data_IF_429031324241
#
_entry.id   IF_429031324241
#
_cell.length_a   1.000
_cell.length_b   1.000
_cell.length_c   1.000
_cell.angle_alpha   90.00
_cell.angle_beta   90.00
_cell.angle_gamma   90.00
#
_symmetry.space_group_name_H-M   'P 1'
#
loop_
_entity.id
_entity.type
_entity.pdbx_description
1 polymer ?
#
# COMPACT_ATOMS: atom_id res chain seq x y z
N UNK A 1 -7.96 19.91 21.80
CA UNK A 1 -6.81 20.76 21.16
C UNK A 1 -6.41 20.04 19.94
N UNK A 2 -6.15 20.72 18.98
CA UNK A 2 -5.78 19.89 17.51
C UNK A 2 -4.05 20.27 17.11
N UNK A 3 -3.43 19.60 15.91
CA UNK A 3 -1.98 20.24 15.39
C UNK A 3 -1.72 21.45 15.25
N UNK A 4 -3.39 22.08 14.51
CA UNK A 4 -2.97 23.62 13.96
C UNK A 4 -3.30 24.82 15.13
N UNK A 5 -3.84 24.31 16.56
CA UNK A 5 -3.48 24.94 17.26
C UNK A 5 -2.28 24.99 18.46
N UNK A 6 -1.47 23.36 18.06
CA UNK A 6 -0.28 23.75 18.71
C UNK A 6 0.88 24.71 17.68
N UNK A 7 0.37 24.78 16.53
CA UNK A 7 0.96 25.34 15.62
C UNK A 7 1.17 26.71 15.88
N UNK A 8 -0.42 27.09 15.99
CA UNK A 8 -0.62 28.50 16.49
C UNK A 8 0.60 29.03 17.85
N UNK A 9 0.56 28.12 18.83
CA UNK A 9 0.23 28.65 19.83
C UNK A 9 2.42 28.57 19.99
N UNK A 10 2.79 27.59 19.17
CA UNK A 10 4.62 27.41 19.29
C UNK A 10 5.32 28.42 18.15
N UNK A 11 3.93 28.77 17.50
CA UNK A 11 4.57 29.88 16.41
C UNK A 11 5.06 29.46 15.34
N UNK A 12 4.97 27.55 14.62
CA UNK A 12 5.71 27.34 13.97
C UNK A 12 4.46 26.42 13.01
N UNK A 13 4.70 26.27 11.65
CA UNK A 13 3.97 25.70 10.90
C UNK A 13 3.85 24.21 10.73
N UNK A 14 2.34 23.88 10.64
CA UNK A 14 1.64 22.62 11.21
C UNK A 14 2.88 21.73 10.64
N UNK A 15 3.31 21.93 9.30
CA UNK A 15 4.03 20.91 9.05
C UNK A 15 5.47 20.50 9.68
N UNK A 16 5.84 21.61 10.34
CA UNK A 16 7.22 21.39 11.22
C UNK A 16 6.47 21.07 12.56
N UNK A 17 5.42 21.10 13.04
CA UNK A 17 5.09 20.46 14.42
C UNK A 17 4.48 19.04 14.18
N UNK A 18 4.25 18.51 12.98
CA UNK A 18 4.39 17.21 12.55
C UNK A 18 5.33 16.52 12.24
N UNK A 19 6.59 17.35 11.71
CA UNK A 19 7.73 16.89 11.94
C UNK A 19 8.24 16.20 13.65
N UNK A 20 8.61 17.06 14.04
CA UNK A 20 8.58 17.04 15.52
C UNK A 20 7.92 15.75 16.31
N UNK A 21 6.27 16.12 15.80
CA UNK A 21 5.46 15.02 16.79
C UNK A 21 5.94 13.63 16.31
N UNK A 22 6.57 13.37 14.89
CA UNK A 22 7.17 12.24 14.40
C UNK A 22 8.72 11.89 14.52
N UNK A 23 9.07 12.83 15.52
CA UNK A 23 10.59 12.31 15.60
C UNK A 23 11.73 12.24 14.17
N UNK A 24 10.91 13.49 13.48
CA UNK A 24 11.78 13.67 12.82
C UNK A 24 12.99 14.33 12.56
N UNK A 25 14.71 13.76 11.98
CA UNK A 25 15.71 14.23 12.92
C UNK A 25 16.17 15.66 12.21
N UNK A 26 15.37 16.21 10.60
CA UNK A 26 15.41 16.97 10.11
C UNK A 26 15.05 18.93 10.92
N UNK A 27 14.30 18.70 12.07
CA UNK A 27 13.69 20.16 12.56
C UNK A 27 15.20 20.39 13.28
N UNK A 28 15.39 21.63 13.92
CA UNK A 28 16.28 22.21 14.72
C UNK A 28 15.83 21.80 16.16
N UNK A 29 16.59 22.06 16.63
CA UNK A 29 16.97 21.90 18.43
C UNK A 29 15.69 23.30 19.19
N UNK A 30 15.76 24.06 18.57
CA UNK A 30 15.01 25.09 18.96
C UNK A 30 13.87 25.28 18.54
N UNK A 31 13.39 24.61 17.56
CA UNK A 31 11.42 24.29 17.22
C UNK A 31 11.37 23.27 17.64
N UNK A 32 12.46 21.98 18.23
CA UNK A 32 11.37 20.68 18.91
C UNK A 32 11.58 21.35 20.22
N UNK A 33 12.35 22.04 20.75
CA UNK A 33 11.97 21.95 22.45
C UNK A 33 10.82 22.76 22.60
N UNK A 34 10.50 24.23 22.10
CA UNK A 34 9.53 25.07 21.93
C UNK A 34 8.32 24.46 21.61
N UNK A 35 8.20 23.50 20.60
CA UNK A 35 6.78 22.74 20.31
C UNK A 35 6.28 21.64 21.23
N UNK A 36 7.72 20.88 21.77
CA UNK A 36 7.27 20.00 22.88
C UNK A 36 7.01 20.55 24.06
N UNK A 37 7.06 21.84 24.63
CA UNK A 37 6.95 22.79 25.73
C UNK A 37 5.60 22.75 25.59
N UNK A 38 4.64 22.81 24.27
CA UNK A 38 3.33 23.88 24.09
C UNK A 38 2.76 22.37 24.06
N UNK A 39 3.06 21.15 23.60
CA UNK A 39 2.51 19.87 23.74
C UNK A 39 2.36 19.28 24.93
N UNK A 40 3.37 19.47 25.79
CA UNK A 40 3.34 19.24 27.12
C UNK A 40 2.62 20.06 28.18
N UNK A 41 2.79 21.05 27.89
CA UNK A 41 1.58 21.95 28.68
C UNK A 41 0.16 22.00 28.71
N UNK A 42 0.19 21.43 27.51
CA UNK A 42 -1.63 21.11 27.07
C UNK A 42 -1.78 19.42 26.59
N UNK A 43 -0.86 18.85 27.47
CA UNK A 43 -0.95 17.05 27.10
C UNK A 43 -1.84 16.60 26.01
N UNK A 44 -1.06 17.45 25.23
CA UNK A 44 -1.58 16.92 23.71
C UNK A 44 -1.29 15.52 23.18
N UNK A 45 -1.78 14.42 22.80
CA UNK A 45 -1.82 13.47 22.35
C UNK A 45 -2.11 13.66 20.93
N UNK A 46 -1.48 13.69 19.68
CA UNK A 46 -1.52 13.21 18.79
C UNK A 46 -2.42 11.95 18.41
N UNK A 47 -3.53 12.07 17.54
CA UNK A 47 -5.00 11.54 17.39
C UNK A 47 -4.47 10.36 16.24
N UNK A 48 -4.29 9.06 16.84
CA UNK A 48 -3.64 8.03 16.38
C UNK A 48 -4.50 7.46 15.14
N UNK A 49 -5.74 7.77 15.22
CA UNK A 49 -6.70 7.36 13.96
C UNK A 49 -6.47 8.45 12.99
N UNK A 50 -6.18 9.49 13.14
CA UNK A 50 -5.63 9.98 11.90
C UNK A 50 -4.09 10.70 11.08
N UNK A 51 -3.62 9.84 12.23
CA UNK A 51 -2.38 9.26 11.71
C UNK A 51 -2.17 7.71 11.32
N UNK A 52 -3.29 6.95 11.67
CA UNK A 52 -3.60 5.63 11.05
C UNK A 52 -4.04 6.01 9.95
N UNK A 53 -4.73 6.87 9.38
CA UNK A 53 -5.63 7.25 8.11
C UNK A 53 -4.37 7.62 7.32
N UNK A 54 -3.49 8.31 7.81
CA UNK A 54 -2.36 9.03 6.54
C UNK A 54 -1.36 8.13 5.95
N UNK A 55 -1.32 7.07 7.19
CA UNK A 55 -0.35 6.02 6.50
C UNK A 55 -0.92 4.65 5.66
N UNK A 56 -2.28 4.88 6.05
CA UNK A 56 -3.08 3.91 4.90
C UNK A 56 -3.28 4.01 3.92
N UNK A 57 -3.39 5.64 3.55
CA UNK A 57 -3.52 6.30 2.70
C UNK A 57 -2.77 6.08 1.22
N UNK A 58 -1.45 5.73 1.83
CA UNK A 58 0.19 5.93 1.47
C UNK A 58 0.87 4.67 1.12
N UNK A 59 0.58 3.54 1.82
CA UNK A 59 1.69 2.13 1.96
C UNK A 59 0.99 0.76 1.62
N UNK A 60 -0.34 0.77 0.85
CA UNK A 60 -0.80 -0.18 0.63
C UNK A 60 -0.50 -0.85 -0.94
N UNK A 61 -0.23 -2.41 -0.91
CA UNK A 61 -0.43 -3.56 -1.46
C UNK A 61 -1.45 -3.86 -2.07
N UNK A 62 -2.31 -3.95 -3.20
CA UNK A 62 -3.42 -4.88 -3.62
C UNK A 62 -3.35 -6.28 -3.86
N UNK A 63 -3.55 -7.03 -3.03
CA UNK A 63 -3.30 -8.26 -3.69
C UNK A 63 -4.80 -9.39 -4.21
N UNK A 64 -4.73 -9.47 -5.65
CA UNK A 64 -6.26 -10.06 -6.19
C UNK A 64 -5.61 -11.66 -6.22
N UNK A 65 -6.47 -12.37 -5.80
CA UNK A 65 -6.45 -13.66 -5.55
C UNK A 65 -7.75 -14.12 -6.15
N UNK A 66 -7.66 -15.10 -7.68
CA UNK A 66 -8.20 -15.52 -8.24
C UNK A 66 -8.75 -16.84 -7.80
N UNK A 67 -9.68 -17.44 -7.18
CA UNK A 67 -10.09 -18.57 -6.82
C UNK A 67 -9.80 -19.30 -5.71
N UNK A 68 -10.97 -19.15 -4.90
CA UNK A 68 -10.36 -18.95 -3.18
C UNK A 68 -10.16 -20.14 -2.60
N UNK A 69 -10.41 -21.28 -3.18
CA UNK A 69 -10.29 -22.39 -2.73
C UNK A 69 -8.61 -23.19 -3.17
N UNK A 70 -7.47 -22.35 -3.79
CA UNK A 70 -6.60 -22.87 -3.96
C UNK A 70 -5.57 -22.76 -2.77
N UNK A 71 -5.09 -23.77 -2.13
CA UNK A 71 -4.42 -24.03 -1.09
C UNK A 71 -2.69 -23.41 -1.59
N UNK A 72 -2.11 -23.11 -2.39
CA UNK A 72 -1.06 -22.88 -2.92
C UNK A 72 -1.26 -21.31 -2.43
N UNK A 73 -2.26 -20.40 -3.36
CA UNK A 73 -2.59 -19.27 -3.19
C UNK A 73 -2.19 -18.48 -1.72
N UNK A 74 -2.74 -19.76 -0.61
CA UNK A 74 -2.87 -19.63 1.14
C UNK A 74 -1.15 -19.79 1.68
N UNK A 75 -0.40 -20.38 1.00
CA UNK A 75 0.67 -20.97 1.39
C UNK A 75 1.58 -19.48 0.84
N UNK A 76 1.14 -18.79 -0.48
CA UNK A 76 2.22 -17.58 -0.85
C UNK A 76 1.86 -16.48 -0.13
N UNK A 77 0.59 -16.40 0.06
CA UNK A 77 0.52 -15.15 1.11
C UNK A 77 1.01 -15.38 2.32
N UNK A 78 0.46 -16.47 3.30
CA UNK A 78 1.18 -16.82 4.52
C UNK A 78 2.53 -15.84 4.53
N UNK A 79 3.31 -16.59 3.52
CA UNK A 79 5.00 -16.13 3.40
C UNK A 79 4.98 -14.99 3.09
N UNK A 80 4.49 -14.18 2.15
CA UNK A 80 4.53 -12.62 1.47
C UNK A 80 3.60 -11.67 2.30
N UNK A 81 2.85 -11.91 3.16
CA UNK A 81 2.12 -10.66 3.73
C UNK A 81 3.31 -10.57 5.23
N UNK A 82 3.79 -11.32 5.77
CA UNK A 82 4.88 -10.62 6.62
C UNK A 82 6.10 -9.68 6.30
N UNK A 83 6.69 -9.92 5.05
CA UNK A 83 7.52 -9.34 4.03
C UNK A 83 6.96 -7.99 3.48
N UNK A 84 5.69 -7.70 3.40
CA UNK A 84 4.88 -6.73 2.96
C UNK A 84 4.93 -5.71 4.19
N UNK A 85 4.87 -6.53 5.22
CA UNK A 85 4.51 -5.27 7.01
C UNK A 85 5.88 -5.33 7.08
N UNK A 86 7.06 -5.89 7.00
CA UNK A 86 8.34 -5.90 7.49
C UNK A 86 8.85 -4.72 6.80
N UNK A 87 8.68 -4.12 5.31
CA UNK A 87 9.17 -3.33 4.84
C UNK A 87 7.66 -2.28 4.88
N UNK A 88 6.76 -2.29 5.82
CA UNK A 88 5.63 -0.85 6.37
C UNK A 88 4.88 -0.59 5.43
N UNK A 89 4.65 -1.66 4.47
CA UNK A 89 3.03 -2.04 3.57
C UNK A 89 1.82 -2.43 4.13
N UNK A 90 0.92 -2.30 3.76
CA UNK A 90 -0.88 -2.70 4.11
C UNK A 90 -0.75 -4.04 3.01
N UNK A 91 -0.95 -4.93 3.30
CA UNK A 91 -1.57 -5.75 2.13
C UNK A 91 -3.23 -5.70 2.25
N UNK A 92 -3.77 -5.17 1.46
CA UNK A 92 -5.14 -5.52 1.11
C UNK A 92 -5.82 -6.81 -0.06
N UNK A 93 -5.66 -7.78 0.20
CA UNK A 93 -6.35 -8.99 0.22
C UNK A 93 -7.56 -9.34 -0.64
N UNK A 94 -8.18 -9.18 -1.49
CA UNK A 94 -9.44 -9.45 -2.13
C UNK A 94 -9.41 -10.98 -3.42
N UNK A 95 -10.12 -11.19 -2.99
CA UNK A 95 -10.48 -12.90 -3.50
C UNK A 95 -11.68 -12.38 -4.04
N UNK A 96 -11.54 -12.97 -5.35
CA UNK A 96 -13.08 -13.09 -6.87
C UNK A 96 -13.21 -14.09 -7.15
N UNK A 97 -14.11 -14.28 -7.70
CA UNK A 97 -14.55 -15.67 -8.76
C UNK A 97 -13.61 -16.00 -9.80
N UNK A 98 -13.42 -17.10 -10.23
CA UNK A 98 -12.77 -18.45 -11.16
C UNK A 98 -13.31 -17.21 -12.88
N UNK A 99 -14.78 -16.41 -12.41
CA UNK A 99 -14.67 -16.30 -13.80
C UNK A 99 -14.85 -14.43 -13.95
N UNK A 100 -14.19 -13.99 -12.91
CA UNK A 100 -14.72 -12.39 -12.66
C UNK A 100 -13.16 -11.88 -13.52
N UNK A 101 -13.38 -10.64 -13.90
CA UNK A 101 -12.75 -10.03 -14.21
C UNK A 101 -12.06 -9.15 -13.35
N UNK A 102 -10.35 -9.48 -13.47
CA UNK A 102 -9.39 -9.35 -12.84
C UNK A 102 -8.88 -7.70 -12.75
N UNK A 103 -9.35 -7.04 -14.20
CA UNK A 103 -8.98 -5.66 -14.73
C UNK A 103 -9.88 -4.79 -14.14
N UNK A 104 -11.75 -4.97 -14.13
CA UNK A 104 -12.47 -4.46 -13.14
C UNK A 104 -12.26 -4.17 -11.90
N UNK A 105 -11.89 -5.71 -10.74
CA UNK A 105 -11.41 -5.56 -9.86
C UNK A 105 -10.59 -4.62 -9.11
N UNK A 106 -9.40 -5.56 -10.02
CA UNK A 106 -7.91 -3.90 -9.64
C UNK A 106 -8.71 -2.50 -9.65
N UNK A 107 -9.45 -1.94 -10.79
CA UNK A 107 -9.97 -0.96 -10.92
C UNK A 107 -10.64 -0.13 -9.32
N UNK A 108 -11.58 -1.27 -9.27
CA UNK A 108 -12.15 -0.69 -7.94
C UNK A 108 -11.22 -0.67 -6.72
N UNK A 109 -10.25 -1.35 -6.21
CA UNK A 109 -9.58 -1.49 -5.27
C UNK A 109 -8.49 -0.19 -5.32
N UNK A 110 -8.33 0.12 -6.68
CA UNK A 110 -6.93 1.24 -7.01
C UNK A 110 -8.14 2.35 -6.52
N UNK A 111 -9.60 2.74 -6.98
CA UNK A 111 -10.58 3.84 -6.58
C UNK A 111 -10.53 3.79 -4.90
N UNK A 112 -10.95 2.40 -4.30
CA UNK A 112 -10.97 2.64 -2.98
C UNK A 112 -9.85 2.43 -1.84
N UNK A 113 -8.85 2.06 -2.12
CA UNK A 113 -7.67 1.95 -1.54
C UNK A 113 -6.19 2.61 -1.41
N UNK A 114 -6.29 2.92 -3.24
CA UNK A 114 -5.25 3.73 -3.43
C UNK A 114 -3.72 2.90 -3.42
N UNK A 115 -3.32 2.26 -3.95
CA UNK A 115 -2.50 0.86 -3.46
C UNK A 115 -1.59 1.63 -4.02
N UNK A 116 -0.10 1.27 -4.02
CA UNK A 116 0.84 1.39 -4.69
C UNK A 116 1.44 0.60 -5.54
N UNK A 117 1.07 -0.55 -5.25
CA UNK A 117 1.01 -2.06 -6.71
C UNK A 117 -0.05 -2.94 -6.37
N UNK A 118 -0.06 -3.29 -7.44
CA UNK A 118 -1.13 -4.79 -7.45
C UNK A 118 -0.22 -6.00 -7.52
N UNK A 119 -0.62 -7.01 -6.89
CA UNK A 119 0.01 -8.27 -7.01
C UNK A 119 -1.39 -9.31 -7.30
N UNK A 120 -1.33 -9.93 -8.75
CA UNK A 120 -2.31 -10.72 -8.84
C UNK A 120 -1.90 -12.15 -8.77
N UNK A 121 -2.42 -13.63 -7.84
CA UNK A 121 -2.55 -14.68 -8.00
C UNK A 121 -3.30 -15.35 -8.64
N UNK A 122 -3.35 -16.29 -9.33
CA UNK A 122 -3.46 -17.28 -10.45
C UNK A 122 -4.97 -16.48 -11.41
N UNK A 123 -4.09 -15.16 -11.54
CA UNK A 123 -4.86 -14.29 -13.07
C UNK A 123 -4.56 -14.95 -14.08
N UNK A 124 -5.12 -15.07 -15.06
CA UNK A 124 -4.82 -15.05 -16.52
C UNK A 124 -4.92 -13.72 -17.51
N UNK A 125 -3.70 -13.11 -17.50
CA UNK A 125 -3.76 -12.08 -18.03
C UNK A 125 -3.92 -11.94 -19.78
N UNK A 126 -3.36 -13.03 -20.41
CA UNK A 126 -3.27 -13.79 -22.18
C UNK A 126 -5.41 -13.56 -22.37
N UNK A 127 -6.31 -13.52 -21.58
CA UNK A 127 -7.18 -12.83 -21.94
C UNK A 127 -7.80 -11.34 -22.29
N UNK A 128 -6.77 -10.34 -21.71
CA UNK A 128 -7.23 -8.66 -21.66
C UNK A 128 -5.95 -8.66 -23.06
N UNK A 129 -6.71 -7.06 -23.76
CA UNK A 129 -5.62 -6.50 -24.17
C UNK A 129 -4.30 -5.21 -23.64
N UNK A 130 -3.21 -4.95 -24.17
CA UNK A 130 -2.31 -4.30 -23.90
C UNK A 130 -2.86 -3.44 -22.97
N UNK A 131 -4.02 -2.82 -23.86
CA UNK A 131 -4.56 -1.02 -23.55
C UNK A 131 -5.54 -1.48 -22.24
N UNK A 132 -6.29 -2.78 -21.95
CA UNK A 132 -7.12 -3.14 -20.62
C UNK A 132 -6.13 -3.02 -19.38
N UNK A 133 -5.14 -3.32 -19.47
CA UNK A 133 -3.34 -3.89 -18.42
C UNK A 133 -3.77 -2.33 -18.49
N UNK A 134 -2.94 -1.51 -19.06
CA UNK A 134 -2.66 -0.05 -19.28
C UNK A 134 -3.39 0.63 -18.46
N UNK A 135 -4.73 0.48 -18.57
CA UNK A 135 -5.40 1.20 -17.46
C UNK A 135 -5.49 0.95 -16.44
N UNK A 136 -4.73 -0.09 -15.37
CA UNK A 136 -4.34 0.21 -14.19
C UNK A 136 -3.22 0.91 -13.51
N UNK A 137 -2.96 1.55 -14.44
CA UNK A 137 -1.16 2.63 -14.59
C UNK A 137 -0.69 2.68 -13.17
N UNK A 138 -0.32 1.27 -12.71
CA UNK A 138 0.52 1.09 -11.40
C UNK A 138 1.41 -0.29 -11.52
N UNK A 139 2.25 0.09 -10.82
CA UNK A 139 2.94 -1.61 -10.79
C UNK A 139 2.71 -2.59 -10.64
N UNK A 140 2.54 -3.51 -11.45
CA UNK A 140 1.58 -4.97 -11.12
C UNK A 140 2.66 -5.81 -11.56
N UNK A 141 2.10 -7.21 -10.49
CA UNK A 141 3.01 -8.71 -10.10
C UNK A 141 2.18 -9.52 -10.23
N UNK A 142 2.13 -10.21 -12.02
CA UNK A 142 1.45 -11.69 -11.72
C UNK A 142 2.05 -12.67 -11.15
N UNK A 143 1.60 -13.53 -10.38
CA UNK A 143 2.24 -14.66 -10.18
C UNK A 143 1.66 -16.03 -10.13
N UNK A 144 2.51 -17.05 -10.47
CA UNK A 144 1.79 -18.76 -11.25
C UNK A 144 0.78 -18.21 -12.97
N UNK A 145 0.73 -17.59 -13.65
CA UNK A 145 0.68 -17.33 -14.51
C UNK A 145 1.71 -16.54 -15.59
N UNK A 146 1.89 -17.05 -16.72
CA UNK A 146 3.18 -16.75 -17.66
C UNK A 146 2.24 -15.65 -18.52
N UNK A 147 2.69 -14.06 -17.41
CA UNK A 147 2.03 -13.00 -18.59
C UNK A 147 3.18 -12.66 -19.53
N UNK A 148 4.32 -13.50 -19.58
CA UNK A 148 5.44 -13.51 -20.48
C UNK A 148 5.41 -12.53 -22.19
N UNK A 149 4.01 -12.51 -22.62
CA UNK A 149 4.02 -12.19 -23.43
C UNK A 149 4.11 -10.48 -23.85
N UNK A 150 3.61 -9.81 -22.99
CA UNK A 150 3.23 -8.26 -22.59
C UNK A 150 4.64 -7.99 -22.44
N UNK A 151 5.06 -6.84 -23.21
CA UNK A 151 6.53 -6.09 -22.62
C UNK A 151 6.03 -4.68 -22.14
N UNK A 152 5.04 -4.89 -21.51
CA UNK A 152 4.67 -3.72 -20.16
C UNK A 152 5.83 -3.44 -19.23
N UNK A 153 5.97 -2.08 -19.62
CA UNK A 153 7.00 -1.45 -18.02
C UNK A 153 6.81 -1.84 -16.84
N UNK A 154 5.28 -1.69 -16.35
CA UNK A 154 4.65 -1.77 -15.39
C UNK A 154 3.93 -3.26 -15.06
N UNK A 155 4.29 -3.99 -15.73
CA UNK A 155 3.90 -5.54 -15.37
C UNK A 155 5.50 -6.41 -15.39
N UNK A 156 4.99 -7.34 -14.34
CA UNK A 156 6.04 -8.29 -14.48
C UNK A 156 5.46 -9.58 -13.51
N UNK A 157 6.24 -10.33 -14.57
CA UNK A 157 5.49 -11.76 -13.91
C UNK A 157 6.66 -13.05 -13.00
N UNK A 158 5.86 -13.81 -12.62
CA UNK A 158 6.35 -14.58 -11.59
C UNK A 158 6.29 -16.45 -12.11
N UNK A 159 6.55 -17.20 -12.80
CA UNK A 159 5.94 -18.56 -13.01
C UNK A 159 6.80 -19.35 -11.68
N UNK A 160 6.32 -20.45 -12.00
CA UNK A 160 6.96 -21.41 -10.87
C UNK A 160 7.17 -22.54 -12.78
N UNK A 161 8.69 -22.55 -12.57
CA UNK A 161 9.31 -23.08 -13.90
C UNK A 161 8.83 -25.15 -13.26
N UNK A 162 8.25 -25.54 -14.45
CA UNK A 162 7.74 -26.80 -14.47
C UNK A 162 8.33 -27.67 -15.12
N UNK A 163 9.64 -26.94 -14.44
CA UNK A 163 11.08 -28.08 -14.98
C UNK A 163 10.94 -29.65 -14.19
N UNK A 164 10.20 -30.51 -15.25
CA UNK A 164 11.02 -32.31 -14.70
C UNK A 164 9.66 -32.90 -14.59
N UNK A 165 9.06 -33.46 -15.21
CA UNK A 165 8.99 -35.12 -15.14
C UNK A 165 9.56 -35.53 -16.35
#
# INVERSE_FOLDING_TARGET
MTIKDIAKESGYGVGTVSRVLNNNPNVSKKARDRIMEVVNAHNYQPNANARHLKMQAQQGIAIIVKGAQNLLFSSILEKMNPVIEERGYISYVTYIDQDANEIVEASKLIEDKKPQGLIFLGSNFDQYSIEEIETLNLPCVTVTSNSISYNLKNLSSLSIDQVGR
#
